data_IF_002269793505
#
_entry.id   IF_002269793505
#
_cell.length_a   1.000
_cell.length_b   1.000
_cell.length_c   1.000
_cell.angle_alpha   90.00
_cell.angle_beta   90.00
_cell.angle_gamma   90.00
#
_symmetry.space_group_name_H-M   'P 1'
#
loop_
_entity.id
_entity.type
_entity.pdbx_description
1 polymer ?
#
# COMPACT_ATOMS: atom_id res chain seq x y z
N UNK A 1 -26.91 -27.92 12.52
CA UNK A 1 -27.62 -26.32 12.98
C UNK A 1 -27.38 -25.61 11.68
N UNK A 2 -27.94 -24.57 11.57
CA UNK A 2 -27.56 -23.10 10.56
C UNK A 2 -26.53 -22.80 10.76
N UNK A 3 -25.31 -22.50 10.28
CA UNK A 3 -24.06 -21.84 10.10
C UNK A 3 -24.30 -20.04 10.88
N UNK A 4 -25.30 -19.73 10.20
CA UNK A 4 -25.34 -18.21 9.90
C UNK A 4 -26.43 -18.13 11.45
N UNK A 5 -25.92 -17.23 12.22
CA UNK A 5 -26.61 -16.71 13.31
C UNK A 5 -28.06 -16.28 12.44
N UNK A 6 -29.28 -16.84 14.19
CA UNK A 6 -30.95 -16.42 13.65
C UNK A 6 -30.94 -14.84 13.67
N UNK A 7 -29.94 -13.92 14.33
CA UNK A 7 -30.01 -12.26 14.34
C UNK A 7 -29.71 -12.05 12.88
N UNK A 8 -29.03 -12.51 12.63
CA UNK A 8 -28.05 -12.24 11.20
C UNK A 8 -29.01 -12.35 9.82
N UNK A 9 -29.52 -13.51 9.90
CA UNK A 9 -30.47 -14.38 8.97
C UNK A 9 -31.94 -13.11 9.15
N UNK A 10 -32.32 -12.77 10.15
CA UNK A 10 -33.08 -11.69 10.20
C UNK A 10 -32.77 -10.00 9.77
N UNK A 11 -31.62 -9.81 9.78
CA UNK A 11 -31.14 -8.66 9.63
C UNK A 11 -31.15 -8.47 7.78
N UNK A 12 -30.45 -9.48 7.49
CA UNK A 12 -30.55 -9.46 5.79
C UNK A 12 -31.30 -10.65 5.14
N UNK A 13 -32.51 -10.81 5.68
CA UNK A 13 -33.82 -11.55 5.09
C UNK A 13 -33.59 -12.82 3.99
N UNK A 14 -32.20 -13.64 4.73
CA UNK A 14 -31.55 -14.52 4.74
C UNK A 14 -32.89 -15.91 5.29
N UNK A 15 -33.12 -16.76 4.66
CA UNK A 15 -33.55 -18.19 4.29
C UNK A 15 -32.58 -19.26 5.42
N UNK A 16 -33.54 -20.34 6.04
CA UNK A 16 -32.74 -21.04 6.64
C UNK A 16 -31.68 -22.18 5.58
N UNK A 17 -30.62 -22.82 6.23
CA UNK A 17 -29.39 -23.44 5.03
C UNK A 17 -30.54 -24.42 4.40
N UNK A 18 -31.02 -24.97 5.46
CA UNK A 18 -31.35 -27.01 4.86
C UNK A 18 -32.93 -26.45 3.86
N UNK A 19 -33.54 -25.05 3.75
CA UNK A 19 -34.58 -24.65 3.06
C UNK A 19 -33.67 -24.06 1.30
N UNK A 20 -32.47 -23.44 1.96
CA UNK A 20 -32.03 -22.92 0.84
C UNK A 20 -31.36 -23.91 -0.27
N UNK A 21 -31.17 -25.12 0.24
CA UNK A 21 -30.07 -26.48 0.09
C UNK A 21 -31.31 -27.04 -1.31
N UNK A 22 -32.52 -27.17 -0.44
CA UNK A 22 -33.85 -27.32 -1.13
C UNK A 22 -34.22 -26.66 -2.34
N UNK A 23 -34.37 -25.78 -1.59
CA UNK A 23 -34.73 -24.68 -3.11
C UNK A 23 -34.12 -24.61 -4.41
N UNK A 24 -32.52 -24.88 -4.08
CA UNK A 24 -31.69 -24.47 -5.11
C UNK A 24 -31.74 -25.28 -6.36
N UNK A 25 -31.86 -26.80 -5.21
CA UNK A 25 -31.83 -28.17 -6.53
C UNK A 25 -33.47 -28.65 -7.42
N UNK A 26 -34.37 -27.91 -6.05
CA UNK A 26 -35.45 -27.99 -6.88
C UNK A 26 -36.71 -26.93 -6.31
N UNK A 27 -36.25 -26.40 -7.19
CA UNK A 27 -37.52 -24.75 -7.00
C UNK A 27 -38.88 -24.58 -7.58
N UNK A 28 -39.59 -24.16 -6.94
CA UNK A 28 -40.95 -23.99 -7.53
C UNK A 28 -41.04 -22.70 -8.24
N UNK A 29 -40.43 -22.12 -8.05
CA UNK A 29 -40.05 -20.74 -8.71
C UNK A 29 -39.00 -20.24 -8.92
N UNK A 30 -39.20 -19.31 -9.67
CA UNK A 30 -37.96 -18.50 -10.14
C UNK A 30 -37.45 -17.71 -8.83
N UNK A 31 -38.35 -17.12 -8.13
CA UNK A 31 -37.71 -16.48 -7.19
C UNK A 31 -37.41 -16.93 -5.52
N UNK A 32 -37.70 -18.46 -5.77
CA UNK A 32 -37.10 -19.20 -4.35
C UNK A 32 -36.03 -19.72 -4.60
N UNK A 33 -35.41 -20.44 -6.19
CA UNK A 33 -34.22 -20.17 -6.87
C UNK A 33 -33.14 -19.25 -6.58
N UNK A 34 -33.87 -17.74 -6.58
CA UNK A 34 -32.81 -16.73 -6.51
C UNK A 34 -32.42 -16.65 -4.85
N UNK A 35 -33.67 -16.51 -4.18
CA UNK A 35 -33.71 -16.16 -2.55
C UNK A 35 -32.65 -17.13 -1.64
N UNK A 36 -32.54 -18.80 -2.47
CA UNK A 36 -31.74 -19.68 -2.06
C UNK A 36 -30.20 -19.14 -2.79
N UNK A 37 -29.72 -18.87 -3.86
CA UNK A 37 -28.71 -18.35 -4.35
C UNK A 37 -27.96 -17.54 -3.31
N UNK A 38 -29.02 -16.59 -2.88
CA UNK A 38 -28.06 -15.24 -2.28
C UNK A 38 -28.07 -15.58 -0.84
N UNK A 39 -28.61 -16.86 -0.45
CA UNK A 39 -28.31 -17.02 0.82
C UNK A 39 -27.31 -18.14 0.59
N UNK A 40 -27.12 -19.09 -0.33
CA UNK A 40 -25.34 -19.41 0.25
C UNK A 40 -24.41 -19.00 -0.52
N UNK A 41 -24.92 -17.75 -1.47
CA UNK A 41 -23.84 -16.75 -2.10
C UNK A 41 -23.02 -16.16 -0.57
N UNK A 42 -23.88 -15.67 -0.01
CA UNK A 42 -23.87 -14.75 1.25
C UNK A 42 -22.96 -15.47 2.36
N UNK A 43 -23.37 -17.13 2.35
CA UNK A 43 -22.53 -18.18 3.37
C UNK A 43 -21.39 -17.94 2.93
N UNK A 44 -21.17 -18.27 1.54
CA UNK A 44 -19.54 -18.34 0.81
C UNK A 44 -18.55 -17.02 1.67
N UNK A 45 -19.27 -16.02 0.74
CA UNK A 45 -18.62 -14.90 0.65
C UNK A 45 -18.46 -14.34 2.94
N UNK A 46 -18.96 -14.81 3.53
CA UNK A 46 -19.35 -14.52 4.60
C UNK A 46 -17.65 -15.73 5.20
N UNK A 47 -18.00 -16.86 4.93
CA UNK A 47 -16.92 -17.80 5.34
C UNK A 47 -15.48 -17.23 4.90
N UNK A 48 -15.58 -16.69 3.88
CA UNK A 48 -13.99 -16.02 2.99
C UNK A 48 -13.68 -15.56 3.76
N UNK A 49 -14.85 -13.94 4.02
CA UNK A 49 -14.43 -12.70 4.78
C UNK A 49 -13.65 -12.89 6.00
N UNK A 50 -14.62 -14.06 7.12
CA UNK A 50 -14.05 -14.21 8.21
C UNK A 50 -12.75 -15.02 8.09
N UNK A 51 -12.39 -16.06 7.17
CA UNK A 51 -11.30 -16.47 6.61
C UNK A 51 -9.94 -15.43 6.71
N UNK A 52 -10.48 -14.23 6.00
CA UNK A 52 -9.26 -13.46 5.62
C UNK A 52 -9.10 -12.35 6.57
N UNK A 53 -10.45 -12.17 7.29
CA UNK A 53 -10.04 -11.59 8.48
C UNK A 53 -9.32 -12.03 10.28
N UNK A 54 -9.52 -13.25 10.02
CA UNK A 54 -8.88 -14.10 10.39
C UNK A 54 -7.32 -14.26 10.63
N UNK A 55 -6.97 -14.54 9.30
CA UNK A 55 -5.53 -14.66 8.59
C UNK A 55 -4.95 -13.32 9.41
N UNK A 56 -5.53 -11.53 8.75
CA UNK A 56 -5.50 -10.92 9.29
C UNK A 56 -5.02 -10.09 10.75
N UNK A 57 -5.91 -11.12 11.41
CA UNK A 57 -5.62 -10.88 12.88
C UNK A 57 -4.43 -11.46 13.62
N UNK A 58 -4.36 -12.60 12.89
CA UNK A 58 -2.91 -13.60 13.69
C UNK A 58 -1.66 -13.38 12.89
N UNK A 59 -0.67 -12.76 13.60
CA UNK A 59 0.70 -12.30 12.92
C UNK A 59 0.70 -11.24 12.64
N UNK A 60 0.01 -9.92 12.64
CA UNK A 60 0.25 -8.35 12.70
C UNK A 60 1.24 -8.15 13.78
N UNK A 61 3.08 -8.30 13.25
CA UNK A 61 4.20 -7.95 14.10
C UNK A 61 3.75 -6.39 14.34
N UNK A 62 4.03 -5.85 14.91
CA UNK A 62 4.21 -3.86 15.65
C UNK A 62 5.42 -3.94 15.12
N UNK A 63 5.31 -2.69 14.15
CA UNK A 63 6.69 -1.87 13.66
C UNK A 63 6.73 -1.17 14.72
N UNK A 64 8.03 -1.13 14.45
CA UNK A 64 8.46 0.56 15.34
C UNK A 64 8.83 1.53 14.61
N UNK A 65 8.60 1.56 13.13
CA UNK A 65 7.98 2.57 12.73
C UNK A 65 6.88 3.63 12.96
N UNK A 66 7.68 4.64 13.02
CA UNK A 66 5.79 5.42 13.79
C UNK A 66 6.00 6.83 13.39
N UNK A 67 5.17 7.33 12.77
CA UNK A 67 5.11 8.39 11.97
C UNK A 67 4.06 9.50 12.72
N UNK A 68 3.98 9.98 13.63
CA UNK A 68 3.53 10.88 14.66
C UNK A 68 3.61 11.95 14.28
N UNK A 69 2.54 13.08 14.58
CA UNK A 69 2.53 14.31 14.36
C UNK A 69 3.63 14.94 13.45
N UNK A 70 3.55 14.85 11.85
CA UNK A 70 4.82 15.46 11.09
C UNK A 70 4.01 16.34 11.08
N UNK A 71 4.40 17.65 10.70
CA UNK A 71 4.34 18.72 10.23
C UNK A 71 4.74 19.03 9.07
N UNK A 72 3.41 19.08 7.98
CA UNK A 72 3.26 18.92 6.34
C UNK A 72 3.53 20.30 6.00
N UNK A 73 3.35 21.57 7.11
CA UNK A 73 2.83 22.85 6.47
C UNK A 73 4.22 23.41 5.75
N UNK A 74 4.99 23.17 5.50
CA UNK A 74 6.62 23.95 5.14
C UNK A 74 6.11 23.19 3.53
N UNK A 75 5.81 21.68 3.51
CA UNK A 75 5.64 20.93 2.10
C UNK A 75 4.70 21.66 1.67
N UNK A 76 3.47 21.80 2.22
CA UNK A 76 2.23 22.26 1.42
C UNK A 76 2.78 24.19 0.69
N UNK A 77 3.06 24.48 1.51
CA UNK A 77 3.91 26.03 1.26
C UNK A 77 4.27 26.10 -0.07
N UNK A 78 5.09 24.55 -0.07
CA UNK A 78 6.14 24.86 -1.23
C UNK A 78 5.89 24.06 -2.31
N UNK A 79 4.56 23.99 -2.63
CA UNK A 79 3.75 23.83 -3.50
C UNK A 79 3.41 24.92 -4.56
N UNK A 80 3.48 24.86 -5.67
CA UNK A 80 3.19 25.86 -6.93
C UNK A 80 1.15 25.87 -7.05
N UNK A 81 1.30 25.11 -6.29
CA UNK A 81 -0.50 25.17 -6.40
C UNK A 81 -1.22 24.41 -5.59
N UNK A 82 -2.83 24.49 -4.91
CA UNK A 82 -3.06 23.90 -3.72
C UNK A 82 -3.34 22.40 -3.73
N UNK A 83 -3.26 21.63 -2.45
CA UNK A 83 -3.90 20.20 -2.88
C UNK A 83 -5.15 19.92 -2.83
N UNK A 84 -5.72 19.10 -3.32
CA UNK A 84 -7.05 18.92 -3.82
C UNK A 84 -7.51 18.84 -2.28
N UNK A 85 -8.84 19.00 -2.47
CA UNK A 85 -9.90 17.83 -1.37
C UNK A 85 -9.74 16.18 -0.95
N UNK A 86 -9.82 15.85 -2.41
CA UNK A 86 -9.04 14.46 -1.99
C UNK A 86 -7.70 13.76 -1.51
N UNK A 87 -6.82 14.42 -1.72
CA UNK A 87 -5.04 14.66 -1.30
C UNK A 87 -5.41 14.89 -0.17
N UNK A 88 -5.61 16.11 0.34
CA UNK A 88 -5.81 16.50 1.74
C UNK A 88 -6.61 14.59 2.63
N UNK A 89 -7.36 14.47 1.81
CA UNK A 89 -8.35 13.54 2.64
C UNK A 89 -7.06 12.54 2.85
N UNK A 90 -6.55 12.06 1.41
CA UNK A 90 -5.81 10.37 1.26
C UNK A 90 -4.66 10.78 2.43
N UNK A 91 -3.96 11.66 2.16
CA UNK A 91 -2.81 11.69 2.94
C UNK A 91 -3.24 11.85 4.53
N UNK A 92 -4.20 12.65 4.98
CA UNK A 92 -4.40 12.21 6.60
C UNK A 92 -5.39 10.97 6.64
N UNK A 93 -5.40 10.31 6.02
CA UNK A 93 -5.72 8.99 6.37
C UNK A 93 -4.31 7.56 6.30
N UNK A 94 -3.84 8.02 5.08
CA UNK A 94 -2.16 7.38 5.43
C UNK A 94 -1.38 8.01 6.89
N UNK A 95 -1.83 8.70 6.88
CA UNK A 95 -0.35 9.66 7.96
C UNK A 95 -1.22 8.92 8.82
N UNK A 96 -2.54 8.55 9.43
CA UNK A 96 -3.24 8.03 10.92
C UNK A 96 -2.87 6.67 10.63
N UNK A 97 -2.99 6.16 9.72
CA UNK A 97 -2.27 4.68 9.87
C UNK A 97 -0.33 4.50 9.81
N UNK A 98 -0.10 5.03 9.71
CA UNK A 98 1.50 5.19 9.77
C UNK A 98 1.97 6.17 11.49
N UNK A 99 0.88 6.08 12.08
CA UNK A 99 0.96 6.77 13.36
C UNK A 99 0.44 5.37 14.90
N UNK A 100 -0.35 4.68 13.27
CA UNK A 100 0.00 3.01 14.31
C UNK A 100 0.79 1.97 14.71
N UNK A 101 0.36 1.44 15.56
CA UNK A 101 1.80 0.93 16.45
C UNK A 101 1.86 -0.65 15.00
N UNK A 102 1.24 -0.67 14.17
CA UNK A 102 1.71 -1.96 12.99
C UNK A 102 1.65 -1.43 11.86
N UNK A 103 2.19 -2.20 10.57
CA UNK A 103 2.81 -1.75 9.41
C UNK A 103 1.37 -1.04 8.50
N UNK A 104 1.50 0.13 7.88
CA UNK A 104 0.49 -0.22 7.03
C UNK A 104 0.61 -0.61 5.77
N UNK A 105 -0.52 -1.09 5.00
CA UNK A 105 -0.59 -1.57 3.76
C UNK A 105 -1.62 -0.67 3.27
N UNK A 106 -1.81 -0.10 2.17
CA UNK A 106 -2.42 0.55 1.50
C UNK A 106 -2.45 1.17 0.22
N UNK A 107 -3.58 0.94 -0.67
CA UNK A 107 -3.43 1.18 -2.12
C UNK A 107 -4.07 2.54 -2.47
N UNK A 108 -3.20 3.23 -2.66
CA UNK A 108 -3.86 4.59 -3.55
C UNK A 108 -4.24 4.56 -4.91
N UNK A 109 -5.07 4.18 -5.09
CA UNK A 109 -5.83 4.23 -6.40
C UNK A 109 -6.35 5.84 -7.22
N UNK A 110 -6.15 5.96 -8.20
CA UNK A 110 -5.78 7.14 -8.82
C UNK A 110 -5.81 7.09 -10.58
N UNK A 111 -6.60 7.91 -10.94
CA UNK A 111 -6.01 8.22 -12.45
C UNK A 111 -5.27 8.45 -12.98
N UNK A 112 -4.08 8.18 -14.11
CA UNK A 112 -3.35 9.08 -14.67
C UNK A 112 -3.06 10.37 -14.30
N UNK A 113 -2.43 11.13 -13.94
CA UNK A 113 -2.04 12.52 -13.52
C UNK A 113 -3.26 12.65 -12.22
N UNK A 114 -3.58 12.33 -11.58
CA UNK A 114 -4.37 12.37 -10.14
C UNK A 114 -3.73 12.98 -9.23
N UNK A 115 -2.05 12.85 -9.61
CA UNK A 115 -1.12 13.40 -8.57
C UNK A 115 -0.43 12.80 -7.03
N UNK A 116 -0.83 11.03 -7.68
CA UNK A 116 -0.59 10.07 -7.04
C UNK A 116 0.86 10.10 -6.38
N UNK A 117 1.93 10.66 -7.13
CA UNK A 117 3.40 11.06 -7.13
C UNK A 117 3.61 12.17 -6.00
N UNK A 118 2.43 13.39 -5.70
CA UNK A 118 2.21 14.08 -5.05
C UNK A 118 2.17 13.72 -3.56
N UNK A 119 1.00 12.58 -3.74
CA UNK A 119 1.22 12.18 -2.64
C UNK A 119 2.16 11.26 -1.66
N UNK A 120 2.82 10.52 -2.73
CA UNK A 120 3.65 9.83 -2.39
C UNK A 120 4.82 10.81 -1.43
N UNK A 121 5.38 11.83 -2.20
CA UNK A 121 6.32 13.19 -1.69
C UNK A 121 5.87 13.34 -0.24
N UNK A 122 4.86 13.69 -0.27
CA UNK A 122 3.93 14.25 1.05
C UNK A 122 3.98 13.01 2.39
N UNK A 123 3.55 11.96 1.91
CA UNK A 123 3.85 11.13 3.51
C UNK A 123 5.61 10.68 3.51
N UNK A 124 6.53 11.05 2.09
CA UNK A 124 8.04 10.53 2.35
C UNK A 124 7.84 11.07 3.39
N UNK A 125 7.58 12.45 2.76
CA UNK A 125 8.50 14.28 3.67
C UNK A 125 8.13 13.48 5.13
N UNK A 126 6.84 13.43 5.25
CA UNK A 126 6.38 12.41 7.13
C UNK A 126 7.13 11.70 7.71
N UNK A 127 7.55 10.15 7.07
CA UNK A 127 8.15 9.66 7.41
C UNK A 127 10.00 9.95 7.24
N UNK A 128 10.37 10.92 6.44
CA UNK A 128 12.01 11.22 6.65
C UNK A 128 12.46 12.59 7.83
N UNK A 129 11.31 13.56 8.26
CA UNK A 129 10.74 14.17 9.75
C UNK A 129 11.15 13.54 10.79
N UNK A 130 10.64 12.25 10.39
CA UNK A 130 10.82 11.00 11.79
C UNK A 130 12.47 10.53 11.54
N UNK A 131 13.35 11.09 11.10
CA UNK A 131 14.09 10.52 10.56
C UNK A 131 14.30 8.65 9.95
N UNK A 132 13.57 8.85 9.15
CA UNK A 132 13.15 7.03 8.49
C UNK A 132 13.64 7.51 6.83
N UNK A 133 13.68 6.81 6.49
CA UNK A 133 14.12 6.67 4.81
C UNK A 133 12.75 6.29 4.00
N UNK A 134 12.79 6.53 2.61
CA UNK A 134 11.51 6.22 1.99
C UNK A 134 11.88 5.99 0.54
N UNK A 135 11.94 4.62 -0.10
CA UNK A 135 11.85 3.76 -0.79
C UNK A 135 11.23 4.12 -2.45
N UNK A 136 10.88 4.51 -3.32
CA UNK A 136 10.12 4.69 -4.45
C UNK A 136 10.39 3.19 -5.57
N UNK A 137 10.09 2.45 -5.77
CA UNK A 137 10.07 1.32 -6.53
C UNK A 137 9.54 1.02 -7.62
N UNK A 138 9.46 1.34 -9.02
CA UNK A 138 9.24 1.79 -10.51
C UNK A 138 9.37 0.16 -11.06
N UNK A 139 8.80 -0.04 -11.98
CA UNK A 139 8.77 -1.14 -13.10
C UNK A 139 9.69 -1.32 -13.94
N UNK A 140 10.73 0.46 -14.71
CA UNK A 140 11.41 0.64 -15.48
C UNK A 140 12.24 1.14 -15.00
N UNK A 141 13.54 1.48 -15.73
CA UNK A 141 14.76 2.52 -14.96
C UNK A 141 13.94 4.01 -15.62
N UNK A 142 13.09 4.07 -16.71
CA UNK A 142 12.66 5.36 -17.15
C UNK A 142 11.56 5.85 -15.99
N UNK A 143 10.80 5.01 -15.56
CA UNK A 143 9.62 5.56 -15.06
C UNK A 143 10.54 5.82 -13.43
N UNK A 144 11.13 5.17 -13.07
CA UNK A 144 11.99 5.15 -11.75
C UNK A 144 13.07 6.63 -11.98
N UNK A 145 13.56 7.20 -12.87
CA UNK A 145 14.42 8.13 -13.68
C UNK A 145 13.23 9.34 -13.69
N UNK A 146 11.95 9.02 -13.69
CA UNK A 146 10.63 9.97 -13.77
C UNK A 146 10.62 10.36 -12.69
N UNK A 147 10.06 9.63 -11.82
CA UNK A 147 10.01 9.58 -10.54
C UNK A 147 10.67 10.20 -9.32
N UNK A 148 12.00 10.38 -9.55
CA UNK A 148 13.55 10.40 -9.29
C UNK A 148 13.06 12.22 -9.31
N UNK A 149 13.23 12.48 -10.72
CA UNK A 149 13.51 13.54 -10.99
C UNK A 149 11.72 14.73 -10.22
N UNK A 150 10.88 14.11 -10.36
CA UNK A 150 9.76 14.19 -10.17
C UNK A 150 9.26 14.74 -8.25
N UNK A 151 9.66 13.44 -7.65
CA UNK A 151 10.26 13.56 -5.88
C UNK A 151 11.28 14.36 -5.75
N UNK A 152 12.42 15.16 -6.25
CA UNK A 152 13.40 15.70 -6.37
C UNK A 152 12.82 17.20 -6.36
N UNK A 153 12.18 17.71 -7.49
CA UNK A 153 11.25 18.66 -7.51
C UNK A 153 10.16 19.08 -5.75
N UNK A 154 9.88 18.10 -5.18
CA UNK A 154 9.01 18.67 -4.46
C UNK A 154 9.64 18.24 -2.87
N UNK A 155 11.02 17.66 -2.87
CA UNK A 155 11.47 17.05 -1.89
C UNK A 155 12.64 18.13 -1.43
N UNK A 156 13.68 18.30 -2.66
CA UNK A 156 15.05 19.18 -2.23
C UNK A 156 14.51 20.42 -1.47
N UNK A 157 13.69 21.21 -2.20
CA UNK A 157 13.15 22.39 -1.17
C UNK A 157 13.37 22.10 0.20
N UNK A 158 12.63 21.68 0.59
CA UNK A 158 12.50 20.61 1.73
C UNK A 158 13.45 20.23 2.88
N UNK A 159 15.23 20.23 1.85
CA UNK A 159 16.12 19.85 2.42
C UNK A 159 16.51 18.31 2.17
N UNK A 160 15.63 17.63 1.47
CA UNK A 160 15.50 16.20 1.46
C UNK A 160 16.47 15.73 0.28
N UNK A 161 17.47 14.98 0.85
CA UNK A 161 18.42 14.64 -0.52
C UNK A 161 17.70 13.07 -1.01
N UNK A 162 17.40 13.30 -2.84
CA UNK A 162 16.31 12.17 -3.14
C UNK A 162 17.88 11.71 -4.05
N UNK A 163 17.62 10.05 -4.38
CA UNK A 163 18.91 9.61 -5.24
C UNK A 163 17.89 8.44 -5.83
N UNK A 164 18.94 7.94 -7.65
CA UNK A 164 17.91 7.43 -8.30
C UNK A 164 18.98 5.72 -7.87
N UNK A 165 18.98 4.52 -7.79
CA UNK A 165 19.18 3.00 -7.92
C UNK A 165 18.20 2.72 -8.66
N UNK A 166 19.11 1.88 -10.66
CA UNK A 166 18.83 1.46 -10.83
C UNK A 166 20.30 0.66 -11.70
N UNK A 167 19.38 -0.34 -12.85
CA UNK A 167 20.30 -1.54 -13.44
C UNK A 167 21.27 -0.96 -13.87
N UNK A 168 21.05 0.08 -15.15
CA UNK A 168 21.96 1.11 -16.07
C UNK A 168 23.16 2.07 -15.16
N UNK A 169 23.19 2.13 -13.79
CA UNK A 169 24.09 2.91 -13.47
C UNK A 169 25.15 1.60 -13.66
N UNK A 170 26.88 2.34 -13.68
CA UNK A 170 28.29 2.35 -13.57
C UNK A 170 28.27 1.52 -12.20
N UNK A 171 29.42 -0.03 -12.60
CA UNK A 171 29.26 -0.31 -10.57
C UNK A 171 29.72 0.24 -9.22
N UNK A 172 30.44 1.85 -9.86
CA UNK A 172 31.20 2.26 -9.07
C UNK A 172 29.44 3.68 -8.76
N UNK A 173 28.83 3.56 -9.52
CA UNK A 173 28.16 4.73 -9.49
C UNK A 173 26.95 3.66 -8.43
N UNK A 174 27.08 2.56 -8.42
CA UNK A 174 26.36 1.70 -8.18
C UNK A 174 26.37 1.63 -6.51
N UNK A 175 27.46 1.58 -6.43
CA UNK A 175 28.38 1.57 -4.66
C UNK A 175 28.13 2.51 -4.20
N UNK A 176 28.70 3.68 -4.55
CA UNK A 176 28.68 4.82 -4.01
C UNK A 176 26.99 5.34 -3.76
N UNK A 177 25.89 5.21 -4.19
CA UNK A 177 24.60 5.35 -4.54
C UNK A 177 24.49 3.99 -3.05
N UNK A 178 24.97 3.16 -3.06
CA UNK A 178 23.87 2.24 -1.52
C UNK A 178 24.85 2.19 -0.72
N UNK A 179 26.41 3.22 -0.34
CA UNK A 179 27.06 3.50 0.67
C UNK A 179 26.30 4.59 1.06
N UNK A 180 26.09 5.68 0.28
CA UNK A 180 25.03 6.61 0.82
C UNK A 180 23.53 6.64 1.12
N UNK A 181 23.58 5.77 1.09
CA UNK A 181 21.65 4.98 1.08
C UNK A 181 21.99 4.85 2.89
N UNK A 182 22.64 3.54 3.06
CA UNK A 182 23.42 2.67 4.35
C UNK A 182 23.89 3.93 5.26
N UNK A 183 24.47 5.09 5.15
CA UNK A 183 24.89 5.87 5.92
C UNK A 183 23.28 7.13 6.04
N UNK A 184 22.41 6.87 5.34
CA UNK A 184 21.49 7.98 5.59
C UNK A 184 21.44 9.11 5.03
N UNK A 185 22.48 9.45 3.99
CA UNK A 185 22.43 10.49 3.66
C UNK A 185 21.68 10.98 2.06
N UNK A 186 20.95 9.44 1.34
CA UNK A 186 19.97 9.75 0.79
C UNK A 186 18.43 9.31 1.68
N UNK A 187 17.69 10.10 1.75
CA UNK A 187 16.70 10.07 2.74
C UNK A 187 15.46 9.74 1.51
N UNK A 188 15.18 10.05 0.45
CA UNK A 188 14.29 9.18 -0.55
C UNK A 188 15.11 8.99 -1.77
N UNK A 189 14.62 7.78 -2.07
CA UNK A 189 15.45 6.81 -3.23
C UNK A 189 14.54 6.40 -3.95
N UNK A 190 14.25 6.50 -5.53
CA UNK A 190 13.60 6.01 -6.46
C UNK A 190 14.62 4.99 -7.31
N UNK A 191 13.99 4.10 -7.72
CA UNK A 191 14.92 2.81 -8.32
C UNK A 191 13.61 1.50 -9.18
N UNK A 192 14.61 0.53 -9.59
CA UNK A 192 13.99 -0.74 -9.58
C UNK A 192 14.07 -1.72 -8.53
N UNK A 193 14.63 -2.90 -9.86
CA UNK A 193 14.74 -4.05 -8.72
C UNK A 193 15.49 -4.15 -7.90
N UNK A 194 16.87 -3.27 -8.19
CA UNK A 194 18.21 -2.74 -7.78
C UNK A 194 17.66 -2.49 -6.19
N UNK A 195 16.54 -2.16 -5.64
CA UNK A 195 16.26 -1.53 -4.18
C UNK A 195 16.27 -3.21 -3.72
N UNK A 196 15.81 -3.95 -4.05
CA UNK A 196 15.95 -5.02 -3.44
C UNK A 196 16.64 -6.02 -3.10
N UNK A 197 17.82 -5.78 -4.11
CA UNK A 197 18.70 -6.38 -4.07
C UNK A 197 19.56 -6.76 -2.55
N UNK A 198 20.28 -7.86 -2.16
CA UNK A 198 20.66 -8.09 -0.50
C UNK A 198 22.07 -6.89 -0.45
N UNK A 199 22.65 -6.70 -1.36
CA UNK A 199 23.61 -5.98 -1.65
C UNK A 199 23.39 -4.32 -1.17
N UNK A 200 21.99 -3.80 -1.06
CA UNK A 200 20.94 -2.46 -0.56
C UNK A 200 20.83 -2.37 0.50
N UNK A 201 21.42 -2.09 1.74
CA UNK A 201 21.10 -1.90 2.88
C UNK A 201 20.51 -0.38 3.00
N UNK A 202 19.45 -0.06 3.93
CA UNK A 202 19.09 1.47 4.63
C UNK A 202 19.40 1.17 5.54
N UNK A 203 19.99 2.73 6.21
CA UNK A 203 19.96 2.83 7.27
C UNK A 203 18.47 2.58 8.35
N UNK A 204 17.71 3.20 7.94
CA UNK A 204 16.13 3.18 8.46
C UNK A 204 15.67 3.48 7.74
N UNK A 205 14.79 2.12 6.81
CA UNK A 205 13.91 2.28 6.11
C UNK A 205 12.35 2.29 6.86
N UNK A 206 11.52 2.84 6.50
CA UNK A 206 10.68 3.78 7.16
C UNK A 206 9.14 3.32 6.63
N UNK A 207 9.31 3.61 4.81
CA UNK A 207 8.22 3.75 3.95
C UNK A 207 8.79 3.09 2.41
N UNK A 208 7.95 2.41 2.45
CA UNK A 208 7.86 1.65 1.20
C UNK A 208 7.27 1.92 0.14
N UNK A 209 7.08 2.51 -1.37
CA UNK A 209 6.26 2.71 -2.46
C UNK A 209 6.57 1.72 -3.46
N UNK A 210 5.34 1.46 -4.00
CA UNK A 210 5.01 0.23 -5.24
C UNK A 210 4.75 1.08 -6.43
N UNK A 211 5.19 1.46 -7.59
CA UNK A 211 4.31 2.14 -8.34
C UNK A 211 4.01 0.47 -9.15
N UNK A 212 2.39 1.11 -10.45
CA UNK A 212 1.86 -0.39 -11.16
C UNK A 212 2.34 -1.80 -10.48
N UNK A 213 1.54 -1.95 -9.38
CA UNK A 213 1.64 -3.34 -8.88
C UNK A 213 1.69 -4.87 -9.47
N UNK A 214 0.95 -4.48 -10.71
CA UNK A 214 0.87 -5.93 -11.57
C UNK A 214 2.23 -5.82 -12.10
N UNK A 215 3.24 -5.33 -11.99
CA UNK A 215 5.08 -5.97 -12.73
C UNK A 215 5.56 -6.20 -11.45
N UNK A 216 4.76 -6.30 -10.20
CA UNK A 216 5.88 -6.28 -8.86
C UNK A 216 5.55 -7.82 -8.19
N UNK A 217 5.76 -9.05 -8.22
CA UNK A 217 6.13 -9.74 -7.55
C UNK A 217 5.58 -10.00 -5.83
N UNK A 218 4.97 -10.53 -5.46
CA UNK A 218 4.44 -10.61 -4.12
C UNK A 218 6.01 -10.94 -3.17
N UNK A 219 6.84 -11.69 -3.54
CA UNK A 219 8.19 -11.90 -3.38
C UNK A 219 8.84 -10.54 -3.45
N UNK A 220 8.93 -9.85 -4.14
CA UNK A 220 9.46 -8.46 -4.34
C UNK A 220 9.50 -7.39 -3.06
N UNK A 221 7.96 -7.59 -2.70
CA UNK A 221 7.51 -6.42 -1.77
C UNK A 221 7.90 -6.91 -0.41
N UNK A 222 7.81 -8.53 0.06
CA UNK A 222 7.82 -8.69 1.02
C UNK A 222 9.74 -8.90 1.06
N UNK A 223 10.57 -9.02 -0.03
CA UNK A 223 12.32 -8.61 0.55
C UNK A 223 12.12 -7.15 0.86
N UNK A 224 11.92 -6.40 0.24
CA UNK A 224 11.92 -4.86 0.90
C UNK A 224 11.28 -4.49 1.99
N UNK A 225 10.03 -5.18 2.39
CA UNK A 225 9.14 -5.37 3.74
C UNK A 225 10.93 -5.83 4.98
N UNK A 226 11.24 -6.79 4.30
CA UNK A 226 12.12 -7.51 5.77
C UNK A 226 13.59 -6.60 6.01
N UNK A 227 13.57 -5.66 4.73
CA UNK A 227 14.98 -4.78 4.63
C UNK A 227 15.04 -3.44 6.16
N UNK A 228 13.61 -3.54 6.22
CA UNK A 228 13.27 -2.21 7.48
C UNK A 228 12.64 -2.96 9.13
N UNK A 229 12.49 -2.26 10.14
CA UNK A 229 11.73 -2.85 11.24
C UNK A 229 10.49 -2.78 10.90
N UNK A 230 9.50 -3.68 9.82
CA UNK A 230 8.20 -3.55 9.25
C UNK A 230 8.07 -2.13 8.58
N UNK A 231 8.40 -1.83 7.52
CA UNK A 231 8.57 -0.54 7.16
C UNK A 231 6.65 -0.15 6.42
N UNK A 232 6.11 1.09 6.62
CA UNK A 232 4.98 1.20 6.08
C UNK A 232 4.48 0.98 4.48
N UNK A 233 3.83 0.26 3.58
CA UNK A 233 4.13 0.16 2.39
C UNK A 233 2.51 0.28 1.39
N UNK A 234 2.78 1.67 0.47
CA UNK A 234 1.55 2.09 -0.25
C UNK A 234 2.12 1.77 -1.84
N UNK A 235 1.07 1.31 -1.97
CA UNK A 235 0.79 0.71 -3.59
C UNK A 235 0.38 1.66 -4.11
N UNK A 236 0.58 2.02 -5.50
CA UNK A 236 0.25 3.02 -6.40
C UNK A 236 -0.45 2.53 -7.66
N UNK A 237 -1.55 2.72 -8.20
CA UNK A 237 -2.28 2.06 -9.32
C UNK A 237 -2.79 3.24 -10.19
N UNK A 238 -3.00 2.79 -11.24
CA UNK A 238 -3.71 3.66 -12.15
C UNK A 238 -5.20 2.40 -12.37
N UNK A 239 -4.85 1.25 -12.54
CA UNK A 239 -6.21 0.74 -12.77
C UNK A 239 -6.96 0.22 -11.40
N UNK A 240 -8.23 -0.32 -11.79
CA UNK A 240 -9.17 -0.87 -10.67
C UNK A 240 -8.58 -1.70 -10.30
N UNK A 241 -8.61 -2.28 -8.84
CA UNK A 241 -8.63 -3.75 -8.32
C UNK A 241 -7.92 -4.42 -8.83
N UNK A 242 -6.43 -5.12 -8.56
CA UNK A 242 -5.90 -5.84 -8.19
C UNK A 242 -6.10 -7.04 -7.42
N UNK A 243 -6.73 -8.31 -8.19
CA UNK A 243 -6.94 -9.53 -7.52
C UNK A 243 -5.95 -9.87 -6.25
N UNK A 244 -4.92 -8.98 -6.28
CA UNK A 244 -4.37 -9.62 -4.92
C UNK A 244 -3.98 -8.77 -3.96
N UNK A 245 -4.82 -7.89 -4.27
CA UNK A 245 -5.07 -7.05 -2.69
C UNK A 245 -6.61 -7.56 -2.00
N UNK A 246 -7.47 -8.60 -2.77
CA UNK A 246 -8.60 -8.71 -2.20
C UNK A 246 -8.43 -9.89 -1.18
N UNK A 247 -7.26 -10.68 -1.23
CA UNK A 247 -6.71 -11.73 0.02
C UNK A 247 -5.76 -11.78 1.15
#
# INVERSE_FOLDING_TARGET
PDPIPGSVRAEYGLIGFRQAVQEIHFPESREQMETARDRLAFEELLRLTLALKFLKGRGREKTRVRVQRPDLKPFVKSLPFPLTGAQKRVIAEILRDMASPYPMNRLLQGDVGSGKTLVAAAVSYAAIQKGYQAALMAPTEILAAQHEKTLRKFLEPMGVKVGLLTGSLTPKQKTAMREAIERGEIQMVAGTHALVQEATAFHRLGLVITDEQHRFGVHQRQMLGEKGDHPHVLVMSATPIPRTLAL
#
